data_IF_790369125697
#
_entry.id   IF_790369125697
#
_cell.length_a   1.000
_cell.length_b   1.000
_cell.length_c   1.000
_cell.angle_alpha   90.00
_cell.angle_beta   90.00
_cell.angle_gamma   90.00
#
_symmetry.space_group_name_H-M   'P 1'
#
loop_
_entity.id
_entity.type
_entity.pdbx_description
1 polymer ?
#
# COMPACT_ATOMS: atom_id res chain seq x y z
N UNK A 1 28.35 -0.16 -37.92
CA UNK A 1 27.51 -0.23 -36.96
C UNK A 1 27.52 1.26 -36.42
N UNK A 2 26.49 2.44 -37.14
CA UNK A 2 26.55 3.96 -36.77
C UNK A 2 26.03 4.10 -35.31
N UNK A 3 26.51 5.13 -34.50
CA UNK A 3 26.56 5.09 -33.37
C UNK A 3 25.27 6.24 -33.78
N UNK A 4 23.73 5.88 -32.47
CA UNK A 4 22.49 6.39 -33.02
C UNK A 4 22.49 8.02 -32.27
N UNK A 5 22.86 8.52 -33.64
CA UNK A 5 22.17 10.16 -33.89
C UNK A 5 22.07 10.59 -33.14
N UNK A 6 23.41 11.55 -32.26
CA UNK A 6 22.97 12.35 -31.00
C UNK A 6 23.21 13.77 -30.96
N UNK A 7 22.49 14.37 -30.62
CA UNK A 7 22.20 15.77 -30.47
C UNK A 7 23.31 16.70 -30.07
N UNK A 8 24.08 17.69 -30.82
CA UNK A 8 24.47 18.67 -30.33
C UNK A 8 24.17 19.50 -29.26
N UNK A 9 24.96 19.90 -28.39
CA UNK A 9 24.27 20.82 -27.19
C UNK A 9 24.11 22.62 -27.93
N UNK A 10 24.73 22.53 -29.21
CA UNK A 10 24.27 24.07 -29.48
C UNK A 10 22.86 24.72 -29.85
N UNK A 11 22.12 24.06 -30.08
CA UNK A 11 20.60 23.83 -30.45
C UNK A 11 19.18 23.78 -29.12
N UNK A 12 18.79 24.90 -28.59
CA UNK A 12 17.73 24.83 -27.07
C UNK A 12 16.67 24.35 -28.23
N UNK A 13 16.27 24.85 -28.99
CA UNK A 13 14.91 24.47 -30.32
C UNK A 13 14.84 22.89 -30.95
N UNK A 14 15.82 23.10 -31.47
CA UNK A 14 16.07 21.71 -32.23
C UNK A 14 16.10 20.61 -30.95
N UNK A 15 17.04 20.68 -29.91
CA UNK A 15 16.30 19.67 -28.46
C UNK A 15 15.17 19.96 -27.70
N UNK A 16 14.46 20.76 -27.87
CA UNK A 16 13.16 21.32 -27.53
C UNK A 16 11.92 20.01 -28.37
N UNK A 17 12.54 20.46 -29.31
CA UNK A 17 11.31 19.26 -30.55
C UNK A 17 11.60 17.86 -30.38
N UNK A 18 12.99 17.52 -30.43
CA UNK A 18 13.16 16.01 -30.45
C UNK A 18 13.00 15.47 -28.73
N UNK A 19 12.75 16.30 -27.52
CA UNK A 19 12.12 15.91 -26.23
C UNK A 19 10.73 16.24 -26.78
N UNK A 20 10.27 16.25 -27.13
CA UNK A 20 8.19 16.10 -27.53
C UNK A 20 8.16 15.30 -28.50
N UNK A 21 9.35 14.20 -29.12
CA UNK A 21 9.09 13.27 -30.19
C UNK A 21 7.86 11.94 -29.27
N UNK A 22 6.92 11.78 -29.65
CA UNK A 22 6.80 10.43 -29.05
C UNK A 22 7.40 9.29 -28.75
N UNK A 23 8.29 8.96 -29.72
CA UNK A 23 9.39 7.68 -29.77
C UNK A 23 10.56 8.09 -29.72
N UNK A 24 10.81 9.36 -29.80
CA UNK A 24 12.26 9.09 -29.25
C UNK A 24 12.66 10.40 -28.32
N UNK A 25 11.60 11.07 -27.45
CA UNK A 25 11.83 11.66 -26.13
C UNK A 25 11.54 11.35 -25.32
N UNK A 26 11.15 12.16 -24.53
CA UNK A 26 11.27 11.39 -22.79
C UNK A 26 9.66 10.60 -22.82
N UNK A 27 9.16 10.01 -21.86
CA UNK A 27 8.29 9.08 -21.66
C UNK A 27 7.22 10.57 -21.39
N UNK A 28 6.18 10.43 -22.08
CA UNK A 28 5.09 11.52 -21.96
C UNK A 28 3.94 10.37 -21.68
N UNK A 29 3.60 10.39 -20.22
CA UNK A 29 1.80 9.57 -19.92
C UNK A 29 1.55 10.15 -18.75
N UNK A 30 0.63 9.81 -18.53
CA UNK A 30 -1.28 10.12 -17.41
C UNK A 30 -0.39 9.30 -16.28
N UNK A 31 0.58 9.97 -14.83
CA UNK A 31 0.96 9.39 -13.93
C UNK A 31 -0.17 9.99 -12.74
N UNK A 32 -0.37 8.41 -12.22
CA UNK A 32 -1.10 9.04 -10.93
C UNK A 32 -0.87 8.90 -9.90
N UNK A 33 -0.98 9.97 -8.91
CA UNK A 33 -0.16 9.84 -7.55
C UNK A 33 -1.76 10.17 -6.46
N UNK A 34 -1.49 8.98 -5.62
CA UNK A 34 -2.71 9.43 -4.48
C UNK A 34 -4.02 9.18 -5.38
N UNK A 35 -4.92 9.75 -5.49
CA UNK A 35 -6.26 10.11 -5.84
C UNK A 35 -6.36 10.39 -7.43
N UNK A 36 -5.51 11.94 -7.62
CA UNK A 36 -5.05 12.85 -8.34
C UNK A 36 -4.49 12.34 -9.93
N UNK A 37 -5.26 12.08 -10.61
CA UNK A 37 -4.24 11.58 -12.40
C UNK A 37 -3.81 12.75 -13.16
N UNK A 38 -2.29 13.06 -13.19
CA UNK A 38 -1.89 14.23 -13.64
C UNK A 38 -1.77 13.84 -15.14
N UNK A 39 -2.71 14.40 -15.94
CA UNK A 39 -2.71 13.87 -17.64
C UNK A 39 -1.48 14.89 -18.27
N UNK A 40 -0.59 14.00 -18.83
CA UNK A 40 0.12 14.04 -20.35
C UNK A 40 1.48 14.38 -19.70
N UNK A 41 2.09 13.72 -18.17
CA UNK A 41 3.66 14.51 -17.39
C UNK A 41 4.68 13.97 -17.87
N UNK A 42 5.69 13.93 -17.31
CA UNK A 42 6.98 13.11 -17.21
C UNK A 42 8.04 13.64 -15.73
N UNK A 43 8.60 12.73 -15.50
CA UNK A 43 9.47 12.85 -14.49
C UNK A 43 10.62 13.32 -14.40
N UNK A 44 11.12 14.39 -13.73
CA UNK A 44 12.61 15.11 -13.96
C UNK A 44 13.66 14.32 -13.77
N UNK A 45 13.89 13.20 -13.12
CA UNK A 45 15.00 12.03 -13.44
C UNK A 45 14.98 11.32 -14.41
N UNK A 46 13.73 10.87 -14.88
CA UNK A 46 13.41 10.47 -16.56
C UNK A 46 14.20 11.99 -17.88
N UNK A 47 13.93 12.60 -17.61
CA UNK A 47 13.65 13.69 -17.97
C UNK A 47 15.83 14.07 -18.78
N UNK A 48 16.19 13.90 -16.87
CA UNK A 48 17.84 13.51 -17.15
C UNK A 48 18.42 12.40 -17.88
N UNK A 49 18.19 11.80 -17.47
CA UNK A 49 18.49 10.09 -18.16
C UNK A 49 18.46 10.17 -19.70
N UNK A 50 17.42 10.74 -19.76
CA UNK A 50 17.10 10.83 -21.70
C UNK A 50 18.20 11.89 -22.48
N UNK A 51 18.23 13.40 -21.19
CA UNK A 51 19.30 14.39 -21.96
C UNK A 51 20.61 13.83 -21.74
N UNK A 52 20.97 13.35 -20.84
CA UNK A 52 22.30 12.77 -20.64
C UNK A 52 22.68 11.72 -21.67
N UNK A 53 21.99 11.25 -22.17
CA UNK A 53 21.59 9.49 -22.72
C UNK A 53 22.33 10.25 -24.39
N UNK A 54 21.06 11.37 -25.00
CA UNK A 54 21.11 11.98 -26.42
C UNK A 54 21.79 12.82 -26.91
N UNK A 55 22.23 14.08 -25.53
CA UNK A 55 23.20 15.03 -26.20
C UNK A 55 24.66 14.96 -25.84
N UNK A 56 25.33 15.33 -26.52
CA UNK A 56 27.32 15.07 -27.13
C UNK A 56 27.64 16.00 -25.98
N UNK A 57 28.75 15.61 -25.54
CA UNK A 57 29.95 16.51 -24.93
C UNK A 57 29.79 16.38 -23.70
N UNK A 58 28.37 16.02 -22.58
CA UNK A 58 28.06 15.93 -21.39
C UNK A 58 29.05 14.95 -20.71
N UNK A 59 29.74 15.14 -19.37
CA UNK A 59 30.68 14.74 -18.88
C UNK A 59 29.96 14.19 -17.18
N UNK A 60 28.95 14.75 -16.71
CA UNK A 60 28.67 14.62 -15.60
C UNK A 60 26.96 14.62 -15.52
N UNK A 61 26.19 14.10 -14.92
CA UNK A 61 24.74 14.05 -14.51
C UNK A 61 23.67 15.28 -14.24
N UNK A 62 25.43 16.06 -13.58
CA UNK A 62 24.91 17.75 -13.16
C UNK A 62 24.72 18.51 -14.54
N UNK A 63 25.43 18.38 -15.60
CA UNK A 63 25.48 18.60 -16.33
C UNK A 63 24.21 18.73 -17.55
N UNK A 64 23.41 17.82 -17.48
CA UNK A 64 22.04 17.39 -18.37
C UNK A 64 20.91 18.21 -17.16
N UNK A 65 21.24 18.03 -16.01
CA UNK A 65 20.09 18.91 -14.75
C UNK A 65 20.28 20.54 -15.26
N UNK A 66 21.75 21.11 -15.55
CA UNK A 66 21.73 22.43 -15.77
C UNK A 66 20.98 23.15 -17.13
N UNK A 67 21.32 21.70 -17.88
CA UNK A 67 20.21 21.71 -19.18
C UNK A 67 18.42 21.88 -19.20
N UNK A 68 18.30 21.15 -18.41
CA UNK A 68 17.15 20.75 -17.96
C UNK A 68 16.74 22.27 -17.29
N UNK A 69 16.93 22.67 -16.53
CA UNK A 69 16.76 24.02 -15.72
C UNK A 69 16.67 25.04 -17.01
N UNK A 70 17.69 25.04 -17.87
CA UNK A 70 17.05 26.31 -19.21
C UNK A 70 16.39 26.03 -19.98
N UNK A 71 15.85 24.75 -20.43
CA UNK A 71 14.64 24.65 -20.77
C UNK A 71 13.25 24.73 -20.36
N UNK A 72 13.45 24.67 -19.01
CA UNK A 72 12.37 24.87 -17.89
C UNK A 72 12.19 26.46 -18.13
N UNK A 73 13.33 27.12 -17.75
CA UNK A 73 13.59 28.87 -18.08
C UNK A 73 12.74 29.46 -19.42
N UNK A 74 13.20 28.90 -20.54
CA UNK A 74 12.76 28.67 -21.67
C UNK A 74 10.67 28.77 -21.75
N UNK A 75 10.38 27.95 -20.73
CA UNK A 75 9.40 28.58 -20.28
C UNK A 75 8.44 26.38 -20.79
N UNK A 76 9.28 26.06 -21.78
CA UNK A 76 8.96 24.55 -22.63
C UNK A 76 7.94 23.72 -21.52
N UNK A 77 8.28 23.35 -19.99
CA UNK A 77 7.28 22.86 -19.44
C UNK A 77 7.15 23.38 -17.94
N UNK A 78 6.37 23.43 -17.55
CA UNK A 78 5.97 23.87 -15.89
C UNK A 78 6.16 22.63 -14.80
N UNK A 79 6.25 22.80 -13.86
CA UNK A 79 6.08 21.70 -12.66
C UNK A 79 4.82 21.59 -12.36
N UNK A 80 3.97 20.51 -12.38
CA UNK A 80 2.85 20.10 -12.27
C UNK A 80 1.99 20.38 -10.82
N UNK A 81 2.94 20.77 -9.82
CA UNK A 81 2.88 21.07 -8.45
C UNK A 81 2.88 22.58 -8.44
N UNK A 82 1.53 23.39 -8.23
CA UNK A 82 1.85 24.66 -7.91
C UNK A 82 2.37 25.58 -6.28
N UNK A 83 2.90 24.32 -5.35
CA UNK A 83 3.85 24.63 -4.39
C UNK A 83 5.42 24.62 -5.00
N UNK A 84 5.78 24.03 -6.32
CA UNK A 84 6.60 23.97 -7.06
C UNK A 84 6.62 25.46 -7.90
N UNK A 85 6.06 26.29 -8.38
CA UNK A 85 5.86 27.04 -8.87
C UNK A 85 7.22 28.04 -8.94
N UNK A 86 8.15 28.39 -9.91
CA UNK A 86 9.47 29.16 -9.62
C UNK A 86 10.65 28.87 -8.67
N UNK A 87 10.66 27.38 -8.26
CA UNK A 87 11.59 26.57 -8.03
C UNK A 87 12.35 25.88 -8.53
N UNK A 88 13.86 25.68 -8.84
CA UNK A 88 15.20 25.33 -10.20
C UNK A 88 14.03 23.69 -9.87
N UNK A 89 14.73 23.19 -11.16
CA UNK A 89 14.57 21.75 -11.81
C UNK A 89 15.36 21.26 -10.78
N UNK A 90 14.51 19.95 -10.74
CA UNK A 90 14.92 18.82 -9.80
C UNK A 90 15.19 16.88 -10.61
N UNK A 91 16.17 16.89 -10.47
CA UNK A 91 16.66 15.40 -11.17
C UNK A 91 16.20 14.40 -9.44
N UNK A 92 14.61 14.24 -9.80
CA UNK A 92 14.04 13.25 -8.94
C UNK A 92 12.48 12.79 -9.11
N UNK A 93 11.98 12.39 -8.78
CA UNK A 93 10.43 11.83 -8.77
C UNK A 93 9.72 12.95 -8.76
N UNK A 94 9.91 14.32 -9.49
CA UNK A 94 8.96 15.08 -9.54
C UNK A 94 8.52 15.44 -11.11
N UNK A 95 6.80 15.47 -10.92
CA UNK A 95 6.09 15.86 -12.09
C UNK A 95 6.14 17.05 -12.98
N UNK A 96 6.52 17.10 -14.52
CA UNK A 96 6.90 18.13 -15.10
C UNK A 96 5.42 18.05 -15.61
N UNK A 97 5.04 19.22 -16.92
CA UNK A 97 4.04 18.63 -17.96
C UNK A 97 4.84 19.96 -19.19
N UNK A 98 4.68 19.88 -20.73
CA UNK A 98 4.99 20.57 -21.63
C UNK A 98 4.14 21.59 -21.72
N UNK A 99 4.43 23.01 -21.77
CA UNK A 99 3.69 24.04 -22.16
C UNK A 99 2.92 23.90 -23.64
N UNK A 100 2.29 24.35 -24.33
CA UNK A 100 1.10 24.18 -25.53
C UNK A 100 2.13 25.59 -26.39
N UNK A 101 2.46 26.72 -25.96
CA UNK A 101 2.69 27.92 -26.61
C UNK A 101 3.57 28.01 -27.65
N UNK A 102 4.26 26.98 -28.24
CA UNK A 102 4.67 26.58 -29.24
C UNK A 102 3.92 26.43 -30.53
N UNK A 103 2.74 26.03 -30.20
CA UNK A 103 1.65 25.46 -31.30
C UNK A 103 0.60 25.72 -31.34
N UNK A 104 0.28 26.84 -30.04
CA UNK A 104 -1.40 28.06 -30.61
C UNK A 104 -2.97 27.54 -30.25
N UNK A 105 -2.65 26.04 -29.70
CA UNK A 105 -3.92 25.66 -28.76
C UNK A 105 -3.94 26.28 -27.71
N UNK A 106 -5.60 26.25 -27.28
CA UNK A 106 -5.19 26.97 -25.83
C UNK A 106 -5.29 25.81 -24.92
N UNK A 107 -5.14 25.74 -23.20
CA UNK A 107 -5.12 24.58 -22.63
C UNK A 107 -5.96 25.35 -21.43
N UNK A 108 -7.05 24.29 -21.09
CA UNK A 108 -8.26 24.59 -20.51
C UNK A 108 -7.33 25.19 -18.92
N UNK A 109 -8.21 26.16 -18.33
CA UNK A 109 -7.60 26.63 -17.24
C UNK A 109 -7.81 25.26 -15.89
N UNK A 110 -6.83 25.37 -15.00
CA UNK A 110 -6.55 24.13 -14.36
C UNK A 110 -7.73 23.36 -13.38
N UNK A 111 -8.13 22.47 -14.36
CA UNK A 111 -9.48 21.48 -13.90
C UNK A 111 -9.25 21.38 -12.32
N UNK A 112 -10.49 21.79 -11.84
CA UNK A 112 -10.80 21.75 -10.31
C UNK A 112 -9.84 21.05 -9.24
N UNK A 113 -9.42 21.97 -8.29
CA UNK A 113 -9.02 21.24 -7.09
C UNK A 113 -10.08 20.07 -6.55
N UNK A 114 -11.37 20.19 -6.67
CA UNK A 114 -12.05 19.81 -6.34
C UNK A 114 -12.22 17.96 -6.52
N UNK A 115 -12.40 17.63 -7.42
CA UNK A 115 -12.60 16.00 -7.48
C UNK A 115 -11.61 15.30 -7.20
N UNK A 116 -11.19 14.89 -5.84
CA UNK A 116 -10.20 14.00 -5.36
C UNK A 116 -11.12 12.62 -5.13
N UNK A 117 -12.38 12.09 -5.70
CA UNK A 117 -12.90 10.88 -5.34
C UNK A 117 -13.14 10.35 -6.67
N UNK A 118 -12.93 11.37 -7.85
CA UNK A 118 -13.28 10.87 -9.42
C UNK A 118 -14.94 10.21 -9.53
N UNK A 119 -15.48 10.19 -10.54
CA UNK A 119 -16.97 9.96 -10.64
C UNK A 119 -17.57 8.93 -10.26
N UNK A 120 -16.85 7.62 -9.74
CA UNK A 120 -17.06 6.47 -9.10
C UNK A 120 -17.01 6.29 -7.78
N UNK A 121 -16.53 7.59 -6.82
CA UNK A 121 -15.98 7.42 -5.61
C UNK A 121 -15.15 6.21 -4.98
N UNK A 122 -14.19 5.84 -5.60
CA UNK A 122 -12.76 4.35 -6.33
C UNK A 122 -12.15 4.77 -5.58
N UNK A 123 -11.57 4.98 -4.31
CA UNK A 123 -10.37 4.73 -3.55
C UNK A 123 -9.25 3.28 -4.26
N UNK A 124 -8.50 3.03 -4.47
CA UNK A 124 -7.78 2.00 -4.82
C UNK A 124 -7.33 1.70 -3.51
N UNK A 125 -7.09 0.21 -3.12
CA UNK A 125 -6.30 -0.42 -1.91
C UNK A 125 -5.02 0.47 -1.92
N UNK A 126 -4.66 0.55 -2.84
CA UNK A 126 -2.89 1.11 -2.43
C UNK A 126 -2.80 2.21 -2.33
N UNK A 127 -3.72 3.16 -3.02
CA UNK A 127 -3.45 5.01 -2.62
C UNK A 127 -4.48 5.06 -0.75
N UNK A 128 -4.83 3.48 -0.42
CA UNK A 128 -5.37 4.00 0.80
C UNK A 128 -4.51 3.54 2.09
N UNK A 129 -3.63 2.57 1.78
CA UNK A 129 -2.26 2.20 2.46
C UNK A 129 -1.46 3.59 2.82
N UNK A 130 -0.98 4.02 1.39
CA UNK A 130 -0.40 5.21 1.95
C UNK A 130 -0.88 6.06 2.32
N UNK A 131 -1.80 6.94 2.60
CA UNK A 131 -2.90 7.39 3.44
C UNK A 131 -3.04 6.93 4.70
N UNK A 132 -3.02 5.65 4.96
CA UNK A 132 -3.44 5.40 6.19
C UNK A 132 -2.03 5.30 7.12
N UNK A 133 -0.66 5.38 6.46
CA UNK A 133 0.64 5.00 6.79
C UNK A 133 0.64 6.73 7.39
N UNK A 134 0.59 7.82 6.61
CA UNK A 134 0.71 9.18 6.72
C UNK A 134 0.02 9.61 7.60
N UNK A 135 -1.34 9.12 7.65
CA UNK A 135 -2.13 9.39 9.14
C UNK A 135 -1.72 8.99 10.44
N UNK A 136 -1.50 7.50 10.62
CA UNK A 136 -0.90 7.05 11.66
C UNK A 136 0.22 7.92 12.07
N UNK A 137 1.19 8.20 11.31
CA UNK A 137 2.25 8.90 11.71
C UNK A 137 2.19 10.59 11.59
N UNK A 138 1.09 11.01 11.73
CA UNK A 138 0.71 12.57 11.00
C UNK A 138 0.06 13.05 12.07
N UNK A 139 -0.87 12.42 13.10
CA UNK A 139 -1.86 13.10 14.17
C UNK A 139 -1.31 12.47 15.52
N UNK A 140 -1.58 13.59 16.46
CA UNK A 140 -0.93 13.65 17.73
C UNK A 140 -2.15 12.63 18.60
N UNK A 141 -1.26 11.03 18.50
CA UNK A 141 -1.90 10.23 19.57
C UNK A 141 -1.57 10.55 20.88
N UNK A 142 -2.27 11.20 21.72
CA UNK A 142 -1.84 11.58 23.30
C UNK A 142 -2.93 11.15 24.38
N UNK A 143 -2.63 10.79 25.71
CA UNK A 143 -3.58 10.68 26.66
C UNK A 143 -4.64 11.82 26.69
N UNK A 144 -5.83 11.80 26.44
CA UNK A 144 -6.82 13.12 26.65
C UNK A 144 -7.79 12.51 27.69
N UNK A 145 -8.86 13.58 28.69
CA UNK A 145 -8.97 13.62 29.72
C UNK A 145 -10.87 14.35 29.37
N UNK A 146 -11.82 13.48 29.42
CA UNK A 146 -13.01 14.00 29.22
C UNK A 146 -13.99 14.00 30.62
N UNK A 147 -14.23 15.32 31.58
CA UNK A 147 -14.79 14.92 32.95
C UNK A 147 -13.80 14.40 33.86
N UNK A 148 -14.15 12.69 34.25
CA UNK A 148 -13.77 12.13 35.18
C UNK A 148 -13.03 10.86 34.58
N UNK A 149 -13.57 11.16 33.28
CA UNK A 149 -12.46 9.45 32.78
C UNK A 149 -11.19 10.35 31.77
N UNK A 150 -10.15 9.11 31.91
CA UNK A 150 -9.24 9.54 30.89
C UNK A 150 -9.33 8.52 29.99
N UNK A 151 -8.19 8.42 28.81
CA UNK A 151 -8.37 7.55 27.70
C UNK A 151 -6.86 8.01 27.27
N UNK A 152 -6.19 6.83 26.83
CA UNK A 152 -4.86 6.90 26.69
C UNK A 152 -4.90 6.57 24.64
N UNK A 153 -4.18 6.54 24.50
CA UNK A 153 -3.63 6.67 23.38
C UNK A 153 -5.03 6.56 22.17
N UNK A 154 -5.06 8.09 22.77
CA UNK A 154 -6.58 8.72 21.56
C UNK A 154 -5.97 9.97 20.72
N UNK A 155 -7.27 10.59 19.75
CA UNK A 155 -7.02 11.43 19.14
C UNK A 155 -8.05 12.07 18.80
N UNK A 156 -8.38 13.14 18.45
CA UNK A 156 -9.52 13.95 17.92
C UNK A 156 -10.37 14.20 16.86
N UNK A 157 -11.61 13.62 16.55
CA UNK A 157 -12.03 13.85 15.24
C UNK A 157 -11.44 14.95 14.43
N UNK A 158 -11.68 15.94 14.83
CA UNK A 158 -11.87 17.22 14.52
C UNK A 158 -10.03 17.66 14.06
N UNK A 159 -8.97 17.24 14.83
CA UNK A 159 -7.48 16.96 14.65
C UNK A 159 -7.13 16.16 13.51
N UNK A 160 -7.77 15.44 13.41
CA UNK A 160 -7.43 14.48 12.34
C UNK A 160 -8.21 14.51 10.98
N UNK A 161 -9.36 15.19 11.19
CA UNK A 161 -9.99 16.50 10.09
C UNK A 161 -9.52 17.09 9.48
N UNK A 162 -8.82 17.94 9.85
CA UNK A 162 -7.55 19.15 9.99
C UNK A 162 -6.41 18.82 9.41
N UNK A 163 -6.07 17.62 9.78
CA UNK A 163 -4.52 16.81 9.41
C UNK A 163 -4.94 16.00 8.07
N UNK A 164 -6.31 15.47 7.49
CA UNK A 164 -7.08 15.10 6.13
C UNK A 164 -7.04 16.18 5.14
N UNK A 165 -7.34 17.10 5.61
CA UNK A 165 -7.56 18.64 4.77
C UNK A 165 -5.93 19.17 4.56
N UNK A 166 -5.19 19.25 5.32
CA UNK A 166 -4.18 19.95 5.60
C UNK A 166 -3.14 19.15 4.31
N UNK A 167 -2.97 17.68 4.91
CA UNK A 167 -2.27 16.47 3.60
C UNK A 167 -2.95 16.75 2.55
N UNK A 168 -4.08 16.32 1.94
CA UNK A 168 -4.54 16.01 0.53
C UNK A 168 -5.09 17.13 0.03
N UNK A 169 -4.99 18.00 0.54
CA UNK A 169 -6.13 19.50 -0.42
C UNK A 169 -7.11 19.42 -0.88
N UNK A 170 -8.16 18.69 0.60
CA UNK A 170 -9.43 17.91 0.48
C UNK A 170 -10.47 19.12 1.42
N UNK A 171 -11.97 19.06 0.80
CA UNK A 171 -12.84 20.07 1.84
C UNK A 171 -12.78 18.86 2.76
N UNK A 172 -13.39 19.55 4.46
CA UNK A 172 -13.98 18.55 5.69
C UNK A 172 -14.99 17.41 4.89
N UNK A 173 -16.05 17.87 4.19
CA UNK A 173 -16.84 16.74 3.34
C UNK A 173 -15.92 15.24 2.99
N UNK A 174 -15.04 15.44 2.50
CA UNK A 174 -14.07 14.41 1.72
C UNK A 174 -13.46 13.78 2.54
N UNK A 175 -12.36 14.76 3.59
CA UNK A 175 -12.13 14.42 4.87
C UNK A 175 -12.80 13.28 6.28
N UNK A 176 -14.26 13.72 6.24
CA UNK A 176 -14.77 12.89 7.13
C UNK A 176 -15.04 11.78 6.40
N UNK A 177 -15.77 11.79 5.23
CA UNK A 177 -15.67 10.98 4.15
C UNK A 177 -15.04 9.65 4.22
N UNK A 178 -13.73 9.74 4.29
CA UNK A 178 -12.41 9.41 4.28
C UNK A 178 -11.82 8.34 5.50
N UNK A 179 -12.49 9.72 7.04
CA UNK A 179 -12.39 9.18 8.03
C UNK A 179 -12.85 8.07 8.64
N UNK A 180 -14.23 8.10 8.12
CA UNK A 180 -15.98 7.01 7.64
C UNK A 180 -14.85 5.96 7.42
N UNK A 181 -14.51 5.94 6.22
CA UNK A 181 -13.85 4.62 5.29
C UNK A 181 -12.96 3.92 6.17
N UNK A 182 -12.03 4.74 6.90
CA UNK A 182 -10.80 4.12 7.67
C UNK A 182 -11.71 3.66 9.39
N UNK A 183 -12.93 4.01 9.69
CA UNK A 183 -13.13 3.47 10.63
C UNK A 183 -13.90 2.52 10.54
N UNK A 184 -14.84 2.05 9.08
CA UNK A 184 -15.30 1.02 8.37
C UNK A 184 -14.69 0.29 8.09
N UNK A 185 -13.18 -0.21 8.40
CA UNK A 185 -12.16 -0.75 7.96
C UNK A 185 -11.10 -1.38 8.99
N UNK A 186 -12.26 -0.85 10.31
CA UNK A 186 -11.39 -1.24 11.47
C UNK A 186 -9.47 -0.43 11.76
N UNK A 187 -9.44 0.32 11.51
CA UNK A 187 -7.84 1.43 11.76
C UNK A 187 -7.90 2.00 13.00
N UNK A 188 -9.24 2.53 12.71
CA UNK A 188 -9.10 3.34 14.15
C UNK A 188 -10.89 2.73 14.78
N UNK A 189 -11.23 2.99 16.26
CA UNK A 189 -12.48 3.08 16.70
C UNK A 189 -13.11 3.97 17.35
N UNK A 190 -14.10 4.22 17.75
CA UNK A 190 -14.05 5.41 18.69
C UNK A 190 -14.30 4.88 20.10
N UNK A 191 -13.80 5.50 20.96
CA UNK A 191 -13.14 5.39 22.42
C UNK A 191 -14.21 4.75 23.59
N UNK A 192 -15.31 4.89 23.07
CA UNK A 192 -16.84 4.79 24.26
C UNK A 192 -18.03 4.53 23.52
N UNK A 193 -17.71 3.96 22.11
CA UNK A 193 -19.52 3.50 21.42
C UNK A 193 -18.53 2.91 19.98
N UNK A 194 -18.69 1.71 20.30
CA UNK A 194 -18.11 1.07 19.24
C UNK A 194 -18.91 1.32 17.33
N UNK A 195 -20.22 1.80 17.80
CA UNK A 195 -21.13 2.31 16.65
C UNK A 195 -21.14 3.47 16.13
N UNK A 196 -20.13 4.52 17.22
CA UNK A 196 -19.95 6.35 16.54
C UNK A 196 -19.60 6.17 15.02
N UNK A 197 -20.17 6.71 14.47
CA UNK A 197 -19.23 7.53 13.08
C UNK A 197 -18.06 8.39 13.55
N UNK A 198 -16.89 8.52 12.24
CA UNK A 198 -16.12 9.30 12.49
C UNK A 198 -16.92 10.59 12.41
N UNK A 199 -16.78 11.81 13.22
CA UNK A 199 -17.00 12.83 13.27
C UNK A 199 -15.77 14.08 13.21
N UNK A 200 -16.30 14.79 12.78
CA UNK A 200 -15.15 16.17 12.78
C UNK A 200 -15.89 16.83 13.64
N UNK A 201 -15.38 16.30 15.16
CA UNK A 201 -15.83 16.98 16.15
C UNK A 201 -15.02 16.49 16.96
N UNK A 202 -14.94 17.34 19.11
CA UNK A 202 -14.37 17.04 19.91
C UNK A 202 -14.50 15.23 20.45
N UNK A 203 -14.64 14.59 19.61
CA UNK A 203 -15.05 13.38 19.88
C UNK A 203 -13.46 12.11 19.74
N UNK A 204 -13.38 11.25 20.88
CA UNK A 204 -12.17 10.38 21.16
C UNK A 204 -11.84 9.11 20.22
N UNK A 205 -10.76 9.13 19.27
CA UNK A 205 -10.52 8.00 18.41
C UNK A 205 -9.18 7.16 18.70
N UNK A 206 -9.19 5.64 18.85
CA UNK A 206 -7.94 5.24 19.27
C UNK A 206 -7.59 4.68 17.60
N UNK A 207 -6.54 4.34 17.24
CA UNK A 207 -6.47 3.72 16.62
C UNK A 207 -6.72 1.86 17.33
N UNK A 208 -6.58 1.17 16.70
CA UNK A 208 -7.06 -0.44 16.76
C UNK A 208 -5.69 -1.07 17.15
N UNK A 209 -5.31 -0.71 17.61
CA UNK A 209 -3.72 -1.84 18.61
C UNK A 209 -4.56 -2.90 18.69
N UNK A 210 -3.54 -4.07 18.26
CA UNK A 210 -3.94 -5.74 18.01
C UNK A 210 -4.48 -6.52 19.36
N UNK A 211 -4.18 -5.31 20.43
CA UNK A 211 -4.53 -6.29 22.21
C UNK A 211 -5.90 -6.00 22.26
N UNK A 212 -6.79 -6.79 21.61
CA UNK A 212 -7.80 -7.52 22.03
C UNK A 212 -8.53 -8.91 22.43
N UNK A 213 -8.13 -9.71 23.20
CA UNK A 213 -8.52 -11.26 24.06
C UNK A 213 -8.34 -12.17 22.47
N UNK A 214 -6.80 -12.24 22.81
CA UNK A 214 -6.40 -13.94 22.71
C UNK A 214 -6.21 -14.52 23.41
N UNK A 215 -5.61 -16.28 23.27
CA UNK A 215 -4.90 -16.83 24.48
C UNK A 215 -4.02 -15.67 25.13
N UNK A 216 -3.51 -16.42 26.36
CA UNK A 216 -2.72 -15.10 26.41
C UNK A 216 -1.07 -15.85 26.16
N UNK A 217 -0.77 -14.84 25.23
CA UNK A 217 0.39 -14.63 24.31
C UNK A 217 1.71 -14.36 25.40
N UNK A 218 2.76 -15.22 24.99
CA UNK A 218 3.77 -15.38 26.01
C UNK A 218 4.62 -16.27 25.08
N UNK A 219 6.10 -15.59 25.22
CA UNK A 219 7.24 -15.75 24.85
C UNK A 219 7.16 -17.41 23.76
N UNK A 220 6.39 -18.70 24.96
CA UNK A 220 6.25 -19.80 24.59
C UNK A 220 4.87 -20.05 23.98
N UNK A 221 4.61 -19.04 23.26
CA UNK A 221 3.24 -19.50 22.09
C UNK A 221 3.66 -20.06 21.22
N UNK A 222 2.35 -20.86 20.25
CA UNK A 222 2.60 -21.49 19.44
C UNK A 222 1.81 -21.37 18.31
N UNK A 223 1.32 -21.85 16.93
CA UNK A 223 0.65 -22.29 16.74
C UNK A 223 -0.13 -22.98 16.61
N UNK A 224 0.05 -24.00 18.03
CA UNK A 224 -0.66 -24.96 17.90
C UNK A 224 -1.35 -25.18 19.48
N UNK A 225 -1.56 -23.71 20.36
CA UNK A 225 -2.23 -22.82 21.29
C UNK A 225 -3.55 -22.36 20.67
N UNK A 226 -3.74 -22.20 19.40
CA UNK A 226 -4.79 -22.04 18.58
C UNK A 226 -6.08 -23.02 18.44
N UNK A 227 -7.12 -22.34 18.46
CA UNK A 227 -8.11 -23.03 17.65
C UNK A 227 -8.90 -22.51 16.23
N UNK A 228 -9.28 -22.90 15.32
CA UNK A 228 -10.59 -22.62 14.31
C UNK A 228 -11.74 -22.83 14.13
N UNK A 229 -12.30 -22.95 13.38
CA UNK A 229 -13.83 -23.65 12.60
C UNK A 229 -12.70 -23.96 11.54
N UNK A 230 -13.42 -25.17 10.94
CA UNK A 230 -13.30 -25.73 9.71
C UNK A 230 -13.90 -24.76 8.56
N UNK A 231 -13.80 -25.19 7.16
CA UNK A 231 -14.97 -24.24 6.05
C UNK A 231 -16.16 -24.78 6.66
N UNK A 232 -16.70 -26.25 7.32
CA UNK A 232 -18.14 -26.53 7.60
C UNK A 232 -18.32 -26.05 9.09
N UNK A 233 -17.93 -25.23 9.70
CA UNK A 233 -17.46 -25.17 10.90
C UNK A 233 -17.24 -25.52 12.06
N UNK A 234 -17.01 -26.73 11.94
CA UNK A 234 -16.40 -28.05 12.77
C UNK A 234 -15.36 -27.19 13.39
N UNK A 235 -15.29 -27.25 14.95
CA UNK A 235 -13.98 -27.00 15.59
C UNK A 235 -12.64 -27.31 15.50
N UNK A 236 -11.90 -27.34 14.92
CA UNK A 236 -10.69 -27.61 14.91
C UNK A 236 -9.51 -27.09 15.97
N UNK A 237 -8.53 -28.36 16.21
CA UNK A 237 -8.16 -27.77 16.86
C UNK A 237 -6.25 -27.55 16.13
N UNK A 238 -5.25 -26.63 15.77
CA UNK A 238 -4.39 -26.39 15.25
C UNK A 238 -3.36 -27.20 15.63
N UNK A 239 -3.37 -28.00 16.45
CA UNK A 239 -2.07 -28.73 17.41
C UNK A 239 -2.36 -30.31 16.83
N UNK A 240 -3.41 -30.40 15.17
CA UNK A 240 -3.90 -31.39 14.66
C UNK A 240 -2.64 -31.73 13.64
N UNK A 241 -2.51 -30.43 13.17
CA UNK A 241 -1.06 -29.74 12.35
C UNK A 241 0.40 -29.71 13.12
N UNK A 242 0.45 -30.62 14.28
CA UNK A 242 2.01 -30.30 14.53
C UNK A 242 2.81 -30.99 13.80
N UNK A 243 4.22 -30.60 13.97
CA UNK A 243 5.18 -31.74 12.64
C UNK A 243 5.34 -31.04 11.49
N UNK A 244 4.50 -29.86 10.98
CA UNK A 244 4.68 -29.74 9.48
C UNK A 244 5.15 -28.50 9.17
N UNK A 245 5.41 -28.22 7.97
CA UNK A 245 6.64 -26.84 7.24
C UNK A 245 6.11 -27.04 5.61
N UNK A 246 6.03 -26.37 5.27
CA UNK A 246 5.33 -24.86 4.52
C UNK A 246 5.30 -25.62 2.76
N UNK A 247 5.55 -26.64 2.06
CA UNK A 247 5.15 -26.59 0.56
C UNK A 247 4.61 -27.82 0.05
N UNK A 248 3.67 -27.40 -1.53
CA UNK A 248 3.54 -28.97 -1.99
C UNK A 248 4.11 -28.80 -3.44
N UNK A 249 4.76 -29.53 -3.91
CA UNK A 249 5.00 -30.13 -5.38
C UNK A 249 5.62 -31.10 -4.83
N UNK A 250 5.02 -32.53 -5.28
CA UNK A 250 5.82 -34.01 -5.44
C UNK A 250 6.15 -34.60 -3.99
N UNK A 251 4.42 -34.60 -2.97
CA UNK A 251 4.45 -35.81 -2.34
C UNK A 251 5.55 -36.21 -1.37
N UNK A 252 6.40 -34.76 -0.66
CA UNK A 252 7.27 -34.96 0.41
C UNK A 252 6.28 -34.93 2.08
N UNK A 253 6.47 -36.09 2.28
CA UNK A 253 5.38 -36.35 3.45
C UNK A 253 6.23 -35.05 4.88
N UNK A 254 5.64 -34.26 5.55
CA UNK A 254 6.00 -33.55 6.05
C UNK A 254 5.12 -32.29 6.26
N UNK A 255 4.15 -32.05 5.41
CA UNK A 255 3.35 -30.58 4.76
C UNK A 255 1.87 -30.25 4.82
N UNK A 256 1.54 -29.30 5.38
CA UNK A 256 0.25 -28.93 4.74
C UNK A 256 -0.19 -27.58 4.69
N UNK A 257 -1.07 -26.79 3.67
CA UNK A 257 -1.38 -25.11 3.70
C UNK A 257 -2.72 -25.13 4.52
N UNK A 258 -2.64 -24.11 5.26
CA UNK A 258 -4.11 -23.92 6.01
C UNK A 258 -4.40 -22.25 5.75
N UNK A 259 -5.74 -22.94 4.66
CA UNK A 259 -5.86 -21.75 3.82
C UNK A 259 -7.54 -21.04 4.50
N UNK A 260 -7.51 -19.42 4.99
CA UNK A 260 -8.18 -18.81 5.78
C UNK A 260 -9.14 -18.16 4.65
N UNK A 261 -9.89 -18.01 4.55
CA UNK A 261 -11.11 -16.83 3.58
C UNK A 261 -10.84 -15.33 4.23
N UNK A 262 -11.19 -14.54 3.99
CA UNK A 262 -11.19 -13.36 4.07
C UNK A 262 -11.64 -12.05 3.32
N UNK A 263 -12.88 -11.60 3.38
CA UNK A 263 -13.33 -10.83 2.70
C UNK A 263 -12.65 -9.29 3.07
N UNK A 264 -11.95 -8.95 3.83
CA UNK A 264 -11.73 -7.34 3.77
C UNK A 264 -11.11 -6.47 3.33
N UNK A 265 -10.13 -7.53 1.86
CA UNK A 265 -9.19 -7.28 1.54
C UNK A 265 -10.43 -7.04 -0.61
N UNK A 266 -10.52 -5.65 -0.77
CA UNK A 266 -11.38 -5.48 -2.17
C UNK A 266 -12.75 -6.02 -2.33
N UNK A 267 -13.58 -6.77 -1.15
CA UNK A 267 -14.77 -7.57 -1.22
C UNK A 267 -14.55 -8.86 -2.12
N UNK A 268 -13.46 -9.30 -2.12
CA UNK A 268 -12.98 -10.43 -3.11
C UNK A 268 -13.52 -11.78 -2.85
N UNK A 269 -13.46 -11.67 -1.33
CA UNK A 269 -14.33 -13.27 -0.84
C UNK A 269 -15.89 -12.90 -0.48
N UNK A 270 -16.74 -12.72 -1.33
CA UNK A 270 -18.12 -11.96 -0.73
C UNK A 270 -18.79 -13.33 -0.35
N UNK A 271 -18.91 -14.41 -0.68
CA UNK A 271 -19.67 -15.83 -0.94
C UNK A 271 -19.21 -16.44 0.59
N UNK A 272 -20.57 -17.23 1.14
CA UNK A 272 -20.52 -17.72 1.95
C UNK A 272 -19.28 -19.56 1.89
N UNK A 273 -19.16 -19.92 3.12
CA UNK A 273 -18.71 -21.17 2.71
C UNK A 273 -18.57 -22.16 1.83
N UNK A 274 -19.86 -22.41 1.88
CA UNK A 274 -20.48 -23.00 0.16
C UNK A 274 -20.11 -22.74 -0.65
N UNK A 275 -20.29 -21.65 -1.26
CA UNK A 275 -19.85 -21.11 -2.53
C UNK A 275 -18.09 -21.00 -2.74
N UNK A 276 -17.53 -20.77 -1.65
CA UNK A 276 -16.38 -21.11 -1.61
C UNK A 276 -15.84 -22.01 -1.92
N UNK A 277 -15.85 -23.45 -1.40
CA UNK A 277 -15.98 -24.71 -1.19
C UNK A 277 -16.41 -25.24 -2.71
N UNK A 278 -17.22 -24.33 -3.08
CA UNK A 278 -17.77 -24.98 -4.85
C UNK A 278 -17.15 -24.65 -5.86
N UNK A 279 -16.24 -22.93 -5.53
CA UNK A 279 -15.46 -22.14 -6.20
C UNK A 279 -13.52 -22.80 -5.84
N UNK A 280 -13.12 -23.53 -5.22
CA UNK A 280 -12.10 -24.19 -5.06
C UNK A 280 -11.98 -25.43 -5.30
N UNK A 281 -12.87 -26.19 -5.65
CA UNK A 281 -13.07 -27.54 -6.79
C UNK A 281 -12.47 -27.45 -8.08
N UNK A 282 -12.76 -26.09 -8.85
CA UNK A 282 -11.98 -25.73 -9.82
C UNK A 282 -10.61 -25.62 -9.96
N UNK A 283 -10.16 -25.68 -8.70
CA UNK A 283 -8.66 -25.55 -9.02
C UNK A 283 -7.37 -26.53 -8.50
N UNK A 284 -8.80 -27.82 -8.06
CA UNK A 284 -7.95 -29.18 -7.33
C UNK A 284 -7.40 -28.65 -5.87
N UNK A 285 -8.02 -27.36 -5.06
CA UNK A 285 -7.41 -27.49 -3.73
C UNK A 285 -7.51 -29.00 -3.00
N UNK A 286 -6.12 -29.17 -2.50
CA UNK A 286 -6.07 -30.70 -1.60
C UNK A 286 -6.20 -30.23 0.25
N UNK A 287 -5.76 -29.08 0.01
CA UNK A 287 -5.73 -28.49 1.68
C UNK A 287 -6.83 -27.66 2.49
N UNK A 288 -6.75 -27.95 3.69
CA UNK A 288 -7.34 -27.52 4.78
C UNK A 288 -7.80 -26.05 4.46
N UNK A 289 -9.52 -26.07 4.44
CA UNK A 289 -9.88 -24.84 4.34
C UNK A 289 -10.53 -24.55 5.47
N UNK A 290 -10.38 -23.41 6.16
CA UNK A 290 -10.96 -22.84 7.47
C UNK A 290 -12.47 -21.50 7.18
N UNK A 291 -12.98 -21.89 8.14
CA UNK A 291 -14.44 -20.16 8.47
C UNK A 291 -14.27 -19.09 7.56
N UNK A 292 -14.74 -18.25 6.97
CA UNK A 292 -14.32 -17.05 6.76
C UNK A 292 -14.08 -15.58 8.02
N UNK A 293 -12.78 -15.89 8.30
CA UNK A 293 -12.30 -14.81 9.07
C UNK A 293 -11.93 -13.24 8.74
N UNK A 294 -12.06 -12.57 9.47
CA UNK A 294 -11.37 -11.46 9.75
C UNK A 294 -9.64 -11.23 10.01
N UNK A 295 -8.81 -10.75 9.58
CA UNK A 295 -6.99 -10.58 9.84
C UNK A 295 -6.78 -9.57 10.36
N UNK A 296 -7.59 -8.20 10.14
CA UNK A 296 -7.51 -6.88 10.59
C UNK A 296 -8.68 -6.44 11.49
N UNK A 297 -8.07 -5.71 11.87
CA UNK A 297 -9.03 -4.51 13.19
C UNK A 297 -9.96 -5.31 14.37
N UNK A 298 -9.96 -4.94 15.18
CA UNK A 298 -10.78 -5.70 16.54
C UNK A 298 -11.79 -7.00 16.51
N UNK A 299 -11.71 -7.08 15.25
CA UNK A 299 -12.68 -9.30 15.22
C UNK A 299 -11.79 -9.35 14.76
N UNK A 300 -10.78 -9.08 14.56
CA UNK A 300 -9.65 -10.11 14.11
C UNK A 300 -9.32 -11.51 14.38
N UNK A 301 -9.19 -12.26 13.86
CA UNK A 301 -9.29 -13.52 14.80
C UNK A 301 -7.80 -13.76 15.41
N UNK A 302 -7.46 -14.60 17.10
CA UNK A 302 -6.56 -14.36 17.57
C UNK A 302 -5.24 -15.27 17.04
N UNK A 303 -4.96 -16.17 16.18
CA UNK A 303 -4.12 -16.65 15.46
C UNK A 303 -3.39 -15.35 14.81
N UNK A 304 -4.30 -14.21 13.86
CA UNK A 304 -4.21 -13.38 13.03
C UNK A 304 -3.28 -12.10 13.87
N UNK A 305 -4.05 -11.97 15.05
CA UNK A 305 -3.42 -11.06 16.02
C UNK A 305 -2.08 -11.29 15.74
N UNK A 306 -2.07 -12.71 17.02
CA UNK A 306 -0.32 -12.78 17.53
C UNK A 306 0.31 -12.84 15.98
N UNK A 307 0.06 -13.62 14.98
CA UNK A 307 1.09 -13.58 13.56
C UNK A 307 1.77 -12.55 13.31
N UNK A 308 0.94 -11.37 13.49
CA UNK A 308 0.96 -9.80 12.82
C UNK A 308 1.54 -9.14 14.13
N UNK A 309 1.89 -9.53 15.31
CA UNK A 309 2.82 -8.80 16.33
C UNK A 309 4.27 -9.30 16.29
N UNK A 310 3.97 -11.13 16.27
CA UNK A 310 5.25 -12.24 15.83
C UNK A 310 6.11 -11.42 14.64
N UNK A 311 5.60 -11.35 13.50
CA UNK A 311 5.82 -11.13 12.37
C UNK A 311 5.21 -9.65 11.24
N UNK A 312 5.45 -8.59 12.37
CA UNK A 312 5.30 -7.60 11.20
C UNK A 312 6.11 -6.92 9.75
N UNK A 313 5.11 -6.28 9.46
CA UNK A 313 5.12 -6.35 8.17
C UNK A 313 6.62 -4.85 7.97
N UNK A 314 7.00 -4.51 6.50
CA UNK A 314 7.99 -3.81 6.55
C UNK A 314 7.79 -2.85 7.50
N UNK A 315 8.85 -2.24 7.73
CA UNK A 315 8.62 -0.48 8.79
C UNK A 315 7.62 -1.02 9.90
N UNK A 316 7.69 -2.28 10.50
CA UNK A 316 7.15 -2.30 11.34
C UNK A 316 5.62 -2.34 11.73
N UNK A 317 4.91 -2.51 10.16
CA UNK A 317 3.59 -2.40 10.30
C UNK A 317 2.93 -3.91 9.89
N UNK A 318 1.65 -4.04 11.51
CA UNK A 318 1.56 -5.12 11.86
C UNK A 318 0.38 -5.26 10.31
N UNK A 319 -0.70 -4.84 9.94
CA UNK A 319 -1.80 -5.48 9.32
C UNK A 319 -1.36 -6.39 8.32
N UNK A 320 -2.17 -7.25 8.33
CA UNK A 320 -1.85 -7.69 6.69
C UNK A 320 -2.70 -7.09 5.74
N UNK A 321 -1.70 -6.71 4.36
CA UNK A 321 -1.93 -5.84 3.51
C UNK A 321 -3.24 -6.20 2.35
N UNK A 322 -3.18 -7.07 1.55
CA UNK A 322 -3.76 -7.69 0.80
C UNK A 322 -3.99 -9.37 1.02
N UNK A 323 -4.71 -10.00 0.36
CA UNK A 323 -4.84 -11.24 -0.07
C UNK A 323 -3.59 -12.13 -0.62
N UNK A 324 -3.48 -13.06 -0.07
CA UNK A 324 -2.12 -13.94 -0.41
C UNK A 324 -1.31 -13.35 0.17
N UNK A 325 -1.06 -12.73 1.37
CA UNK A 325 0.01 -12.56 2.54
C UNK A 325 -0.12 -14.06 3.22
N UNK A 326 1.43 -14.49 3.34
CA UNK A 326 1.58 -15.75 3.73
C UNK A 326 2.77 -16.11 4.58
N UNK A 327 2.63 -16.55 5.81
CA UNK A 327 3.19 -17.14 6.98
C UNK A 327 3.96 -18.41 7.21
N UNK A 328 5.23 -18.13 7.23
CA UNK A 328 5.78 -19.74 7.15
C UNK A 328 5.76 -20.12 8.79
N UNK A 329 5.41 -21.74 8.95
CA UNK A 329 5.88 -21.69 10.81
C UNK A 329 6.75 -22.92 10.66
N UNK A 330 7.51 -23.18 11.45
CA UNK A 330 8.39 -24.62 11.88
C UNK A 330 7.58 -25.53 12.48
N UNK A 331 8.17 -26.63 12.61
CA UNK A 331 7.98 -27.89 13.35
C UNK A 331 6.91 -27.97 14.55
N UNK A 332 7.96 -26.64 14.92
CA UNK A 332 7.45 -26.33 16.22
C UNK A 332 6.26 -25.42 16.69
N UNK A 333 5.24 -25.07 15.58
CA UNK A 333 4.81 -24.10 15.72
C UNK A 333 5.37 -22.83 15.74
N UNK A 334 6.38 -22.25 15.48
CA UNK A 334 6.72 -20.72 15.74
C UNK A 334 6.89 -20.05 14.61
N UNK A 335 6.54 -18.94 14.36
CA UNK A 335 6.26 -18.33 13.15
C UNK A 335 7.75 -17.96 12.95
N UNK A 336 8.06 -18.00 11.68
CA UNK A 336 9.62 -18.21 11.01
C UNK A 336 9.57 -17.03 9.90
N UNK A 337 8.78 -16.66 8.83
CA UNK A 337 8.88 -15.99 7.82
C UNK A 337 7.73 -15.32 7.42
N UNK A 338 7.55 -14.29 6.83
CA UNK A 338 5.98 -13.55 6.28
C UNK A 338 6.78 -12.97 5.19
N UNK A 339 5.84 -13.33 3.96
CA UNK A 339 6.08 -13.23 2.72
C UNK A 339 4.33 -12.20 2.40
N UNK A 340 4.94 -11.09 1.00
CA UNK A 340 3.61 -10.33 0.86
C UNK A 340 2.80 -11.22 -0.25
N UNK A 341 1.93 -10.16 -0.33
CA UNK A 341 1.05 -10.83 -1.53
C UNK A 341 1.61 -10.77 -2.83
N UNK A 342 2.74 -10.16 -3.23
CA UNK A 342 3.30 -10.39 -4.88
C UNK A 342 4.85 -11.58 -4.60
N UNK A 343 4.67 -12.12 -3.44
CA UNK A 343 5.49 -13.21 -3.54
C UNK A 343 4.81 -14.71 -4.06
N UNK A 344 5.38 -14.90 -5.21
CA UNK A 344 5.07 -16.50 -5.56
C UNK A 344 5.60 -16.97 -4.63
N UNK A 345 4.46 -18.30 -4.04
CA UNK A 345 4.59 -19.56 -3.48
C UNK A 345 5.93 -20.54 -3.87
N UNK A 346 5.70 -20.56 -5.41
CA UNK A 346 7.30 -21.58 -5.69
C UNK A 346 8.22 -21.21 -4.79
N UNK A 347 8.75 -19.40 -4.74
CA UNK A 347 9.75 -19.00 -4.53
C UNK A 347 10.07 -19.03 -3.21
N UNK A 348 9.50 -19.49 -2.52
CA UNK A 348 9.18 -19.72 -1.23
C UNK A 348 9.68 -21.13 -0.66
N UNK A 349 9.78 -22.69 -1.22
CA UNK A 349 9.94 -23.59 -1.44
C UNK A 349 11.14 -24.26 -0.70
N UNK A 350 12.27 -23.03 -1.30
CA UNK A 350 13.92 -23.23 -0.56
C UNK A 350 14.14 -23.19 0.91
N UNK A 351 13.06 -21.71 1.45
CA UNK A 351 13.10 -21.67 2.91
C UNK A 351 12.63 -22.55 3.44
N UNK A 352 11.51 -23.48 2.94
CA UNK A 352 10.97 -24.51 3.22
C UNK A 352 11.35 -25.68 3.28
N UNK A 353 11.86 -26.31 2.22
CA UNK A 353 12.76 -27.24 2.22
C UNK A 353 14.29 -27.36 3.53
N UNK A 354 14.76 -26.15 3.57
CA UNK A 354 15.61 -25.70 4.78
C UNK A 354 15.23 -25.76 6.41
N UNK A 355 13.69 -25.50 6.18
CA UNK A 355 13.01 -25.68 7.49
C UNK A 355 13.15 -27.43 7.66
N UNK A 356 13.13 -28.23 6.67
CA UNK A 356 12.39 -29.53 6.94
C UNK A 356 13.61 -30.19 7.86
N UNK A 357 14.65 -29.68 6.29
CA UNK A 357 16.12 -30.14 6.73
C UNK A 357 16.68 -29.74 8.22
N UNK A 358 16.61 -28.55 8.52
CA UNK A 358 17.21 -28.56 10.00
C UNK A 358 16.06 -28.99 11.35
N UNK A 359 15.05 -29.85 11.17
CA UNK A 359 14.60 -29.91 12.12
C UNK A 359 14.67 -31.46 11.96
N UNK A 360 15.38 -32.01 11.50
CA UNK A 360 15.70 -33.49 10.80
C UNK A 360 17.20 -33.90 11.44
N UNK A 361 18.07 -32.95 12.25
CA UNK A 361 19.46 -33.10 13.16
C UNK A 361 19.33 -33.36 14.21
#
# INVERSE_FOLDING_TARGET
>A
MEAPDRLQCTDVGALAERLRDPQKGVSVQDRRYFFRTYPKTFVGSEMVDWVYTNVVGLRRRKDAVEICQQLMDTGLFRPVSSRRQGKPFYDASVLYRFTVDFTGGECDEDEDDSDILGENNKISSDQLDDVLVAFASGIEVKKRRHFLRSYDHCFVGSEATDWIVDKFNVSRVQAVELGQKMLGMGFFEHVSDQNKPFEDANEFYRFVDTEAAGPQVTENTTLYDFNALDIDKNPVSLSEFSGRVLVETHGASGFTVLGFPCNQFGKQEPGTNDEIKEFVKKFNVTFPLFDKVNVNGPQAHPLFKWLKDELPGSLGIKGVKWNFTKFLINKQGKPVQRYGPPTDPKSIEKDILTLMEKDSL
#
